data_IF_512802959538
#
_entry.id   IF_512802959538
#
_cell.length_a   1.000
_cell.length_b   1.000
_cell.length_c   1.000
_cell.angle_alpha   90.00
_cell.angle_beta   90.00
_cell.angle_gamma   90.00
#
_symmetry.space_group_name_H-M   'P 1'
#
loop_
_entity.id
_entity.type
_entity.pdbx_description
1 polymer ?
#
# COMPACT_ATOMS: atom_id res chain seq x y z
N UNK A 1 -18.75 -55.99 -19.88
CA UNK A 1 -17.93 -55.60 -19.24
C UNK A 1 -16.92 -53.69 -19.98
N UNK A 2 -16.49 -54.06 -20.83
CA UNK A 2 -16.39 -53.05 -22.44
C UNK A 2 -17.22 -51.74 -22.11
N UNK A 3 -18.29 -51.87 -22.13
CA UNK A 3 -19.16 -50.63 -22.24
C UNK A 3 -18.96 -49.46 -21.06
N UNK A 4 -19.55 -50.37 -19.67
CA UNK A 4 -19.35 -50.07 -18.17
C UNK A 4 -17.99 -49.25 -18.21
N UNK A 5 -16.70 -49.47 -18.94
CA UNK A 5 -15.63 -48.66 -18.40
C UNK A 5 -15.17 -47.27 -19.72
N UNK A 6 -15.99 -47.75 -20.41
CA UNK A 6 -16.38 -45.96 -21.49
C UNK A 6 -16.99 -45.01 -20.87
N UNK A 7 -18.32 -45.59 -20.01
CA UNK A 7 -19.33 -44.57 -19.40
C UNK A 7 -18.36 -43.91 -18.30
N UNK A 8 -18.32 -44.65 -17.47
CA UNK A 8 -17.09 -44.29 -16.34
C UNK A 8 -16.02 -43.18 -16.50
N UNK A 9 -15.14 -43.37 -17.42
CA UNK A 9 -14.13 -42.42 -18.05
C UNK A 9 -14.73 -41.70 -18.63
N UNK A 10 -15.81 -41.31 -19.27
CA UNK A 10 -16.31 -40.01 -20.23
C UNK A 10 -16.99 -39.17 -18.64
N UNK A 11 -17.24 -40.00 -17.47
CA UNK A 11 -17.69 -39.26 -16.58
C UNK A 11 -16.61 -38.64 -15.45
N UNK A 12 -15.26 -39.43 -15.54
CA UNK A 12 -14.23 -39.10 -14.82
C UNK A 12 -13.93 -37.76 -15.62
N UNK A 13 -13.96 -37.29 -16.72
CA UNK A 13 -12.88 -36.58 -18.01
C UNK A 13 -13.67 -35.45 -17.76
N UNK A 14 -15.41 -35.76 -18.05
CA UNK A 14 -16.29 -34.87 -17.65
C UNK A 14 -16.11 -33.74 -16.27
N UNK A 15 -16.36 -34.91 -14.87
CA UNK A 15 -15.87 -33.94 -13.76
C UNK A 15 -15.00 -33.19 -13.12
N UNK A 16 -13.21 -33.42 -14.19
CA UNK A 16 -12.35 -32.74 -14.09
C UNK A 16 -11.61 -31.60 -14.95
N UNK A 17 -13.17 -31.03 -15.65
CA UNK A 17 -13.41 -29.58 -16.56
C UNK A 17 -14.30 -28.30 -15.76
N UNK A 18 -14.29 -29.31 -14.38
CA UNK A 18 -14.94 -27.89 -13.27
C UNK A 18 -14.45 -27.36 -12.51
N UNK A 19 -13.07 -27.40 -12.39
CA UNK A 19 -12.12 -26.73 -11.41
C UNK A 19 -11.01 -25.69 -12.32
N UNK A 20 -11.68 -24.94 -13.09
CA UNK A 20 -11.25 -23.62 -13.54
C UNK A 20 -11.40 -22.89 -11.80
N UNK A 21 -10.27 -22.92 -11.32
CA UNK A 21 -10.28 -21.62 -10.05
C UNK A 21 -9.69 -20.42 -10.97
N UNK A 22 -10.63 -19.69 -11.36
CA UNK A 22 -10.36 -18.17 -11.70
C UNK A 22 -9.68 -17.32 -10.69
N UNK A 23 -8.24 -17.29 -10.99
CA UNK A 23 -7.43 -16.37 -9.82
C UNK A 23 -8.14 -15.00 -10.26
N UNK A 24 -8.92 -14.66 -9.03
CA UNK A 24 -9.21 -13.44 -9.17
C UNK A 24 -7.76 -11.99 -9.02
N UNK A 25 -7.86 -11.97 -11.02
CA UNK A 25 -6.43 -11.05 -10.96
C UNK A 25 -6.84 -9.54 -10.49
N UNK A 26 -5.86 -9.45 -9.56
CA UNK A 26 -5.84 -7.98 -8.95
C UNK A 26 -6.04 -6.71 -10.23
N UNK A 27 -7.06 -6.29 -9.72
CA UNK A 27 -7.31 -5.01 -11.03
C UNK A 27 -5.80 -3.91 -10.46
N UNK A 28 -5.03 -3.92 -11.85
CA UNK A 28 -4.37 -3.02 -12.55
C UNK A 28 -4.46 -1.83 -12.93
N UNK A 29 -4.25 -0.45 -12.36
CA UNK A 29 -4.45 0.71 -13.10
C UNK A 29 -3.49 1.27 -13.43
N UNK A 30 -2.78 1.79 -14.63
CA UNK A 30 -1.86 2.70 -15.20
C UNK A 30 -2.18 3.93 -14.96
N UNK A 31 -1.27 4.88 -14.40
CA UNK A 31 -1.22 6.31 -14.88
C UNK A 31 -0.14 7.16 -14.01
N UNK A 32 -0.22 8.62 -14.13
CA UNK A 32 0.80 9.58 -14.22
C UNK A 32 0.51 10.04 -12.96
N UNK A 33 1.35 10.07 -11.73
CA UNK A 33 1.68 10.33 -10.51
C UNK A 33 1.47 12.34 -10.49
N UNK A 34 0.43 12.67 -10.44
CA UNK A 34 0.16 14.40 -10.45
C UNK A 34 0.59 15.23 -8.81
N UNK A 35 0.43 14.24 -7.77
CA UNK A 35 0.45 14.95 -6.32
C UNK A 35 1.07 14.09 -5.39
N UNK A 36 1.77 14.24 -4.78
CA UNK A 36 2.25 13.13 -3.45
C UNK A 36 1.42 14.34 -2.35
N UNK A 37 0.50 14.24 -1.63
CA UNK A 37 0.03 14.50 -0.26
C UNK A 37 1.20 14.35 0.68
N UNK A 38 1.50 13.72 0.89
CA UNK A 38 1.71 12.53 1.91
C UNK A 38 2.92 11.76 1.83
N UNK A 39 3.41 10.91 2.71
CA UNK A 39 4.71 9.52 2.80
C UNK A 39 4.05 8.37 2.17
N UNK A 40 2.40 8.63 1.83
CA UNK A 40 1.65 7.08 1.70
C UNK A 40 1.13 7.47 1.10
N UNK A 41 0.34 8.64 0.37
CA UNK A 41 -0.69 9.21 -0.28
C UNK A 41 -0.38 9.92 -1.33
N UNK A 42 -1.13 9.34 -2.62
CA UNK A 42 -0.65 9.90 -4.21
C UNK A 42 -1.85 10.67 -4.87
N UNK A 43 -2.06 11.55 -5.66
CA UNK A 43 -3.23 11.41 -6.78
C UNK A 43 -2.36 10.81 -7.88
N UNK A 44 -3.15 10.14 -8.70
CA UNK A 44 -2.69 9.14 -9.88
C UNK A 44 -3.75 9.78 -11.25
N UNK A 45 -3.10 10.09 -12.35
CA UNK A 45 -4.32 10.35 -13.11
C UNK A 45 -3.82 9.29 -14.39
N UNK A 46 -5.86 9.02 -14.84
CA UNK A 46 -5.49 7.74 -15.56
C UNK A 46 -5.39 8.15 -16.92
N UNK A 47 -5.16 6.86 -17.90
CA UNK A 47 -5.22 7.70 -19.39
C UNK A 47 -6.83 8.17 -19.68
N UNK A 48 -7.78 7.56 -18.89
CA UNK A 48 -8.95 8.11 -19.18
C UNK A 48 -9.76 9.63 -18.78
N UNK A 49 -8.18 10.48 -18.39
CA UNK A 49 -8.18 11.58 -17.65
C UNK A 49 -8.94 11.92 -16.26
N UNK A 50 -9.65 10.66 -15.67
CA UNK A 50 -9.59 10.47 -14.32
C UNK A 50 -8.48 10.70 -13.25
N UNK A 51 -8.98 10.95 -12.31
CA UNK A 51 -7.76 11.40 -11.10
C UNK A 51 -8.39 10.53 -10.15
N UNK A 52 -7.41 9.50 -9.45
CA UNK A 52 -7.80 8.57 -8.43
C UNK A 52 -6.91 8.82 -7.74
N UNK A 53 -7.11 9.42 -5.92
CA UNK A 53 -6.60 9.05 -4.54
C UNK A 53 -6.34 7.52 -4.37
N UNK A 54 -4.74 7.59 -4.07
CA UNK A 54 -4.64 6.58 -3.36
C UNK A 54 -3.81 6.57 -2.55
N UNK A 55 -3.68 5.76 -1.74
CA UNK A 55 -3.38 5.42 -0.30
C UNK A 55 -2.43 3.70 -0.69
N UNK A 56 -1.43 4.08 -0.47
CA UNK A 56 -0.06 2.87 -0.73
C UNK A 56 -0.62 2.19 0.86
N UNK A 57 -0.70 1.07 -0.42
CA UNK A 57 -0.98 -0.40 0.76
C UNK A 57 -0.12 -0.51 1.45
N UNK A 58 -0.57 -1.22 3.25
CA UNK A 58 0.57 -1.93 3.99
C UNK A 58 1.05 -1.28 4.60
N UNK A 59 1.15 0.32 4.39
CA UNK A 59 2.30 1.82 5.06
C UNK A 59 1.74 2.79 5.69
N UNK A 60 2.49 3.31 6.80
CA UNK A 60 1.76 4.19 7.30
C UNK A 60 3.11 4.98 7.41
N UNK A 61 3.16 6.14 6.60
CA UNK A 61 3.87 7.60 6.80
C UNK A 61 3.52 8.50 8.02
N UNK A 62 4.60 9.22 8.40
CA UNK A 62 4.45 10.25 9.23
C UNK A 62 3.55 11.10 8.59
N UNK A 63 2.36 11.97 9.52
CA UNK A 63 1.81 12.97 9.20
C UNK A 63 2.17 14.43 9.06
N UNK A 64 1.80 14.57 7.58
CA UNK A 64 2.20 16.20 7.25
C UNK A 64 1.25 17.00 8.48
N UNK A 65 1.46 18.42 8.39
CA UNK A 65 0.98 18.81 9.62
C UNK A 65 -0.47 19.72 8.45
N UNK A 66 -1.61 20.05 9.28
CA UNK A 66 -2.22 20.82 8.84
C UNK A 66 -2.23 22.35 8.92
N UNK A 67 -2.93 23.06 8.03
CA UNK A 67 -2.77 24.73 7.89
C UNK A 67 -3.31 24.91 9.99
N UNK A 68 -2.05 25.41 10.33
CA UNK A 68 -1.84 25.71 11.78
C UNK A 68 -1.80 24.31 12.64
N UNK A 69 -1.48 23.35 12.72
CA UNK A 69 -0.87 22.14 13.43
C UNK A 69 0.60 21.50 12.42
N UNK A 70 1.48 21.52 13.55
CA UNK A 70 2.59 21.21 13.34
C UNK A 70 2.41 19.27 12.91
N UNK A 71 3.20 18.80 11.82
CA UNK A 71 3.08 17.46 11.15
C UNK A 71 4.29 16.41 12.22
N UNK A 72 3.92 15.48 12.01
CA UNK A 72 5.30 14.55 12.95
C UNK A 72 6.14 14.97 12.16
N UNK A 73 7.92 14.28 12.97
CA UNK A 73 9.16 14.96 12.92
C UNK A 73 8.74 13.54 11.40
N UNK A 74 10.09 13.95 10.44
CA UNK A 74 10.20 12.98 9.63
C UNK A 74 9.21 13.25 8.18
N UNK A 75 7.80 13.45 8.83
CA UNK A 75 6.99 13.79 7.42
C UNK A 75 7.32 14.43 6.36
N UNK A 76 7.90 16.07 6.40
CA UNK A 76 8.49 16.48 5.16
C UNK A 76 9.05 15.54 4.47
N UNK A 77 10.17 14.86 5.16
CA UNK A 77 11.25 13.77 4.56
C UNK A 77 10.42 12.76 3.80
N UNK A 78 9.71 11.86 4.11
CA UNK A 78 8.54 10.77 3.78
C UNK A 78 8.25 11.44 2.24
N UNK A 79 6.83 12.45 2.47
CA UNK A 79 6.89 13.03 1.26
C UNK A 79 7.95 13.32 0.28
N UNK A 80 8.86 14.18 0.85
CA UNK A 80 9.81 14.62 -0.32
C UNK A 80 10.60 12.88 -0.70
N UNK A 81 10.72 12.07 -0.32
CA UNK A 81 11.38 10.81 -0.70
C UNK A 81 10.39 10.35 -1.57
N UNK A 82 8.52 10.10 -0.95
CA UNK A 82 8.51 9.64 -2.32
C UNK A 82 7.88 10.61 -3.74
N UNK A 83 7.76 11.59 -3.37
CA UNK A 83 8.11 12.58 -4.76
C UNK A 83 9.59 12.34 -5.84
N UNK A 84 10.46 12.41 -5.08
CA UNK A 84 11.80 11.71 -5.76
C UNK A 84 11.51 10.77 -6.55
N UNK A 85 10.60 9.79 -5.98
CA UNK A 85 10.70 8.38 -6.89
C UNK A 85 9.55 8.09 -7.76
N UNK A 86 8.87 8.83 -7.76
CA UNK A 86 7.34 8.40 -8.92
C UNK A 86 7.15 9.86 -8.82
N UNK A 87 6.97 11.11 -7.87
CA UNK A 87 6.18 12.71 -9.15
C UNK A 87 6.66 12.50 -10.57
N UNK A 88 5.51 12.64 -11.55
CA UNK A 88 5.21 13.00 -12.80
C UNK A 88 5.69 11.59 -13.51
N UNK A 89 6.17 10.61 -13.25
CA UNK A 89 6.46 9.28 -13.54
C UNK A 89 5.23 8.62 -13.70
N UNK A 90 4.87 7.71 -14.81
CA UNK A 90 3.77 7.00 -14.80
C UNK A 90 4.21 5.49 -14.27
N UNK A 91 3.53 4.82 -13.27
CA UNK A 91 3.24 4.13 -12.80
C UNK A 91 1.77 3.17 -12.55
N UNK A 92 2.16 1.74 -12.28
CA UNK A 92 1.14 0.81 -12.12
C UNK A 92 0.25 0.66 -10.49
N UNK A 93 -0.53 0.64 -10.62
CA UNK A 93 -1.22 0.91 -9.01
C UNK A 93 -2.22 -1.13 -8.96
N UNK A 94 -1.71 -1.53 -8.45
CA UNK A 94 -2.22 -2.93 -8.27
C UNK A 94 -2.96 -2.73 -6.75
N UNK A 95 -4.50 -2.50 -7.34
CA UNK A 95 -5.45 -2.50 -6.53
C UNK A 95 -5.80 -3.56 -4.95
N UNK A 96 -5.57 -3.16 -4.33
CA UNK A 96 -6.32 -3.94 -3.28
C UNK A 96 -7.56 -3.82 -2.79
N UNK A 97 -8.06 -2.73 -2.60
CA UNK A 97 -8.86 -2.40 -1.26
C UNK A 97 -9.33 -1.10 -1.97
N UNK A 98 -10.28 -0.78 -1.06
CA UNK A 98 -11.25 1.14 -1.42
C UNK A 98 -11.28 0.71 0.21
N UNK A 99 -10.79 2.47 0.64
CA UNK A 99 -11.14 2.63 2.08
C UNK A 99 -12.07 3.50 2.35
N UNK A 100 -12.41 3.83 3.85
CA UNK A 100 -13.96 4.27 4.03
C UNK A 100 -13.90 6.00 3.54
N UNK A 101 -12.44 6.68 2.97
CA UNK A 101 -12.45 7.77 2.21
C UNK A 101 -12.88 7.59 0.88
N UNK A 102 -12.91 6.27 0.43
CA UNK A 102 -13.21 6.07 -0.56
C UNK A 102 -11.70 6.38 -2.25
N UNK A 103 -10.84 6.48 -0.99
CA UNK A 103 -9.21 6.44 -1.80
C UNK A 103 -9.14 4.61 -1.88
N UNK A 104 -8.27 4.66 -3.46
CA UNK A 104 -7.93 3.40 -3.61
C UNK A 104 -6.93 2.69 -3.32
N UNK A 105 -6.57 1.63 -2.25
CA UNK A 105 -5.78 1.33 -1.25
C UNK A 105 -4.69 0.32 -2.47
N UNK A 106 -3.80 0.73 -2.75
CA UNK A 106 -2.95 -0.25 -3.82
C UNK A 106 -1.24 -0.70 -3.57
N UNK A 107 -0.59 -1.73 -4.12
CA UNK A 107 1.03 -1.42 -4.25
C UNK A 107 1.26 -0.40 -5.63
N UNK A 108 2.68 0.26 -5.49
CA UNK A 108 2.88 1.24 -6.69
C UNK A 108 3.69 0.73 -6.97
N UNK A 109 3.51 0.17 -8.05
CA UNK A 109 5.07 -0.35 -9.14
C UNK A 109 5.48 0.99 -10.18
N UNK A 110 7.34 0.81 -10.15
CA UNK A 110 7.48 1.99 -11.13
C UNK A 110 9.00 0.94 -11.17
N UNK A 111 9.21 0.43 -12.38
CA UNK A 111 10.13 -0.40 -13.20
C UNK A 111 10.24 -1.60 -12.58
N UNK A 112 9.29 -2.35 -12.38
CA UNK A 112 8.82 -4.14 -11.39
C UNK A 112 9.29 -3.22 -10.09
N UNK A 113 9.82 -2.63 -9.67
CA UNK A 113 10.21 -1.74 -7.85
C UNK A 113 8.89 -1.65 -7.04
N UNK A 114 8.81 -2.58 -6.16
CA UNK A 114 7.71 -2.05 -5.06
C UNK A 114 8.11 -0.88 -4.70
N UNK A 115 7.55 0.12 -4.70
CA UNK A 115 7.87 1.98 -4.17
C UNK A 115 6.90 1.68 -2.80
N UNK A 116 5.78 1.15 -2.31
CA UNK A 116 5.52 0.76 -0.68
C UNK A 116 6.63 0.53 0.54
N UNK A 117 7.13 -0.79 -0.44
CA UNK A 117 7.95 -1.31 0.33
C UNK A 117 9.88 -0.40 0.64
N UNK A 118 9.92 -0.18 -0.54
CA UNK A 118 11.29 0.81 -0.60
C UNK A 118 11.01 1.71 0.44
N UNK A 119 9.96 2.52 0.45
CA UNK A 119 9.08 3.15 1.49
C UNK A 119 9.65 2.66 3.17
N UNK A 120 9.52 1.69 3.19
CA UNK A 120 9.47 1.46 4.66
C UNK A 120 10.86 0.50 4.59
N UNK A 121 11.79 0.42 3.65
CA UNK A 121 13.24 -0.20 3.44
C UNK A 121 14.22 1.06 3.99
N UNK A 122 13.90 2.42 3.24
CA UNK A 122 14.64 3.47 3.88
C UNK A 122 13.94 4.45 5.08
N UNK A 123 13.44 2.96 5.95
CA UNK A 123 12.81 4.38 6.97
C UNK A 123 11.63 5.60 6.94
N UNK A 124 11.46 5.31 5.84
CA UNK A 124 10.26 6.78 5.93
C UNK A 124 8.49 6.40 6.18
N UNK A 125 8.06 5.07 6.30
CA UNK A 125 7.29 4.77 6.94
C UNK A 125 7.23 3.33 7.54
N UNK A 126 6.17 2.97 8.27
CA UNK A 126 6.38 1.68 8.95
C UNK A 126 5.16 1.04 8.07
N UNK A 127 5.75 -0.14 8.53
CA UNK A 127 4.94 -1.39 7.74
C UNK A 127 3.57 -1.48 8.71
N UNK A 128 2.53 -1.26 8.28
CA UNK A 128 1.19 -1.19 8.65
C UNK A 128 0.55 -2.52 9.15
N UNK A 129 0.54 -3.33 10.21
CA UNK A 129 0.66 -4.58 10.28
C UNK A 129 -0.90 -5.13 10.49
N UNK A 130 -1.71 -3.91 10.87
CA UNK A 130 -3.31 -3.96 10.90
C UNK A 130 -3.81 -4.05 9.18
N UNK A 131 -3.13 -3.96 8.24
CA UNK A 131 -3.60 -3.55 7.17
C UNK A 131 -2.51 -4.86 6.17
N UNK A 132 -1.53 -5.43 6.89
CA UNK A 132 -0.50 -6.10 5.78
C UNK A 132 -1.18 -7.63 5.83
N UNK A 133 -1.64 -8.48 4.71
CA UNK A 133 -1.76 -9.67 4.47
C UNK A 133 -1.17 -10.18 3.76
N UNK A 134 -1.06 -11.98 3.87
CA UNK A 134 0.24 -12.40 2.52
C UNK A 134 -0.44 -12.49 1.54
N UNK A 135 0.51 -12.37 0.52
CA UNK A 135 1.36 -12.48 0.65
C UNK A 135 2.56 -11.17 1.16
N UNK A 136 2.46 -10.80 1.20
CA UNK A 136 3.13 -9.43 1.41
C UNK A 136 3.38 -8.90 2.74
N UNK A 137 3.05 -9.26 3.46
CA UNK A 137 2.77 -9.27 5.23
C UNK A 137 4.24 -9.35 5.27
N UNK A 138 4.89 -10.78 5.01
CA UNK A 138 6.71 -10.77 5.47
C UNK A 138 7.81 -9.50 5.15
N UNK A 139 7.54 -9.36 3.79
CA UNK A 139 8.44 -8.80 3.01
C UNK A 139 8.43 -7.33 3.70
N UNK A 140 7.34 -6.62 3.95
CA UNK A 140 7.50 -5.43 4.45
C UNK A 140 7.68 -5.21 5.85
N UNK A 141 7.24 -6.22 6.77
CA UNK A 141 7.76 -6.27 8.10
C UNK A 141 9.64 -6.65 8.18
N UNK A 142 10.00 -7.39 7.61
CA UNK A 142 11.66 -7.69 7.05
C UNK A 142 12.60 -6.34 6.54
N UNK A 143 11.64 -5.25 6.08
CA UNK A 143 12.08 -4.73 5.74
C UNK A 143 11.94 -3.46 6.31
N UNK A 144 11.05 -3.22 7.01
CA UNK A 144 10.79 -2.84 8.80
C UNK A 144 12.24 -2.60 9.75
N UNK A 145 12.05 -4.29 10.09
CA UNK A 145 13.32 -4.41 10.86
C UNK A 145 14.75 -4.39 10.54
N UNK A 146 14.72 -4.29 9.09
CA UNK A 146 16.18 -4.34 8.62
C UNK A 146 16.37 -2.71 8.57
N UNK A 147 15.27 -1.93 8.29
CA UNK A 147 15.79 0.11 8.52
C UNK A 147 15.44 -0.27 9.64
N UNK A 148 15.16 -0.47 10.99
CA UNK A 148 15.46 -0.08 12.54
C UNK A 148 16.94 -0.92 12.72
N UNK A 149 16.91 -1.86 12.81
CA UNK A 149 19.15 -2.10 12.99
C UNK A 149 19.78 -1.56 12.02
N UNK A 150 19.75 -1.25 11.30
CA UNK A 150 20.53 -0.07 10.62
C UNK A 150 19.82 1.35 10.99
N UNK A 151 19.21 1.66 11.61
CA UNK A 151 18.65 2.95 12.04
C UNK A 151 18.29 4.11 10.81
N UNK A 152 17.84 3.82 9.42
CA UNK A 152 17.43 4.33 8.75
C UNK A 152 16.56 5.32 9.00
N UNK A 153 16.64 6.21 8.32
CA UNK A 153 15.32 7.40 8.16
C UNK A 153 14.78 7.75 9.28
N UNK A 154 13.56 7.51 10.02
CA UNK A 154 12.31 7.75 11.63
C UNK A 154 13.41 6.94 12.15
N UNK A 155 13.98 5.83 12.12
CA UNK A 155 14.65 5.02 12.91
C UNK A 155 16.39 5.64 13.57
N UNK A 156 16.65 6.72 13.05
CA UNK A 156 17.65 7.38 13.63
C UNK A 156 17.30 8.19 15.05
N UNK A 157 15.83 8.22 15.45
CA UNK A 157 15.53 8.90 16.89
C UNK A 157 15.09 7.23 17.90
N UNK A 158 15.60 7.77 18.53
CA UNK A 158 15.16 6.51 19.48
C UNK A 158 13.26 6.42 20.03
N UNK A 159 12.53 5.45 19.66
CA UNK A 159 11.56 5.18 19.77
C UNK A 159 10.51 6.76 18.82
N UNK A 160 10.24 6.48 17.41
CA UNK A 160 9.41 7.40 16.55
C UNK A 160 8.33 7.09 17.39
N UNK A 161 7.38 7.87 17.34
CA UNK A 161 6.20 7.59 17.21
C UNK A 161 5.33 7.41 15.97
N UNK A 162 4.31 6.20 16.21
CA UNK A 162 4.02 5.69 14.74
C UNK A 162 2.20 6.81 14.45
N UNK A 163 2.52 6.97 12.98
CA UNK A 163 1.39 7.69 12.66
C UNK A 163 0.07 7.46 13.43
N UNK A 164 -0.25 6.54 13.89
CA UNK A 164 -1.81 6.12 14.34
C UNK A 164 -2.02 6.61 15.33
N UNK A 165 -1.12 6.26 16.66
CA UNK A 165 -0.70 7.13 17.94
C UNK A 165 -0.78 8.67 18.04
N UNK A 166 -0.36 9.35 16.81
CA UNK A 166 0.04 10.58 16.57
C UNK A 166 -1.57 11.30 16.09
N UNK A 167 -2.69 10.40 15.08
CA UNK A 167 -3.40 10.59 14.87
C UNK A 167 -4.73 10.46 15.62
N UNK A 168 -4.45 9.64 17.06
CA UNK A 168 -5.42 9.48 18.03
C UNK A 168 -5.28 10.29 18.72
N UNK A 169 -4.03 10.94 19.11
CA UNK A 169 -3.69 11.74 20.27
C UNK A 169 -4.52 13.36 19.88
N UNK A 170 -4.07 13.54 18.31
CA UNK A 170 -4.90 14.63 17.60
C UNK A 170 -6.50 14.90 18.00
N UNK A 171 -7.26 13.43 17.23
CA UNK A 171 -8.24 13.40 17.96
C UNK A 171 -8.87 13.65 19.25
N UNK A 172 -8.56 13.33 20.25
CA UNK A 172 -8.65 13.51 21.40
C UNK A 172 -8.69 14.86 21.71
N UNK A 173 -7.61 15.60 21.37
CA UNK A 173 -7.55 17.12 21.78
C UNK A 173 -8.72 18.27 20.91
N UNK A 174 -8.85 17.71 19.69
CA UNK A 174 -10.10 18.21 19.16
C UNK A 174 -11.55 18.30 19.53
N UNK A 175 -11.80 16.62 20.38
CA UNK A 175 -12.46 16.60 21.24
C UNK A 175 -12.93 17.35 22.50
N UNK A 176 -12.25 17.97 23.04
CA UNK A 176 -12.01 18.70 24.30
C UNK A 176 -12.64 20.12 24.03
N UNK A 177 -12.29 20.56 22.83
CA UNK A 177 -12.95 22.27 22.28
C UNK A 177 -13.96 22.49 21.93
N UNK A 178 -15.28 21.49 22.16
CA UNK A 178 -16.45 21.35 21.89
C UNK A 178 -17.11 21.12 23.14
#
# INVERSE_FOLDING_TARGET
>A
MIRFQRTLLCLLMGMLSLLQVSAASAETISGFVRTVYDGDTILLATRRNSRMKVRLYGIDAPETGRKGESGQPFSRVAKNTLMYKIMGRQVSAEIKDADQYKRAVAIIRYQGRDINREMVAEGMAWAYRQYLHTPYASEYIDAEQLARTSRRGLWRKPNPQPPWEFRKRHKHKRGWLW
#
